data_IF_694778116704
#
_entry.id   IF_694778116704
#
_cell.length_a   1.000
_cell.length_b   1.000
_cell.length_c   1.000
_cell.angle_alpha   90.00
_cell.angle_beta   90.00
_cell.angle_gamma   90.00
#
_symmetry.space_group_name_H-M   'P 1'
#
loop_
_entity.id
_entity.type
_entity.pdbx_description
1 polymer ?
#
# COMPACT_ATOMS: atom_id res chain seq x y z
N UNK A 1 6.90 19.08 -18.36
CA UNK A 1 8.20 18.64 -17.17
C UNK A 1 8.97 17.20 -17.71
N UNK A 2 9.87 16.93 -17.90
CA UNK A 2 10.85 16.36 -18.66
C UNK A 2 10.95 15.05 -17.22
N UNK A 3 10.47 13.97 -17.10
CA UNK A 3 10.44 13.10 -15.96
C UNK A 3 11.87 12.58 -16.42
N UNK A 4 12.84 11.91 -15.45
CA UNK A 4 13.89 10.98 -15.86
C UNK A 4 13.69 9.88 -15.69
N UNK A 5 12.61 9.37 -14.57
CA UNK A 5 12.31 8.00 -14.35
C UNK A 5 10.47 7.75 -15.02
N UNK A 6 10.12 5.89 -15.01
CA UNK A 6 9.06 5.38 -15.95
C UNK A 6 7.76 5.88 -14.51
N UNK A 7 6.93 7.25 -15.08
CA UNK A 7 5.75 6.64 -14.35
C UNK A 7 4.80 5.65 -14.23
N UNK A 8 5.24 5.01 -15.57
CA UNK A 8 4.39 3.97 -16.29
C UNK A 8 4.65 2.73 -15.24
N UNK A 9 6.06 1.79 -14.67
CA UNK A 9 6.47 1.48 -13.92
C UNK A 9 6.35 1.56 -12.58
N UNK A 10 6.53 3.03 -11.62
CA UNK A 10 6.05 3.54 -10.35
C UNK A 10 4.34 3.29 -10.55
N UNK A 11 3.80 3.51 -11.15
CA UNK A 11 2.10 2.92 -11.39
C UNK A 11 1.66 1.32 -10.70
N UNK A 12 2.75 0.51 -12.10
CA UNK A 12 2.08 -0.72 -11.83
C UNK A 12 3.42 -1.24 -10.56
N UNK A 13 4.48 -0.50 -9.89
CA UNK A 13 4.94 -1.26 -8.72
C UNK A 13 3.74 -1.14 -7.57
N UNK A 14 3.14 0.18 -7.59
CA UNK A 14 1.77 0.29 -6.66
C UNK A 14 0.85 -0.79 -6.86
N UNK A 15 -0.08 -0.83 -7.61
CA UNK A 15 -0.93 -2.03 -8.41
C UNK A 15 -0.21 -3.02 -7.91
N UNK A 16 0.68 -3.77 -7.56
CA UNK A 16 1.53 -5.06 -7.29
C UNK A 16 1.45 -5.01 -6.02
N UNK A 17 1.77 -3.54 -4.97
CA UNK A 17 1.78 -3.49 -3.84
C UNK A 17 0.32 -3.88 -3.17
N UNK A 18 -0.59 -3.12 -3.35
CA UNK A 18 -1.80 -2.35 -3.35
C UNK A 18 -2.74 -4.11 -3.77
N UNK A 19 -2.21 -4.75 -4.35
CA UNK A 19 -2.58 -6.21 -4.63
C UNK A 19 -1.83 -7.64 -3.58
N UNK A 20 -1.19 -6.74 -3.30
CA UNK A 20 -0.64 -7.97 -2.39
C UNK A 20 -1.14 -7.54 -0.54
N UNK A 21 -1.52 -6.13 -0.45
CA UNK A 21 -2.35 -5.94 0.76
C UNK A 21 -3.54 -6.08 0.98
N UNK A 22 -4.28 -5.81 -0.07
CA UNK A 22 -5.65 -6.90 -0.70
C UNK A 22 -5.69 -8.21 -0.17
N UNK A 23 -4.95 -9.51 -0.45
CA UNK A 23 -4.77 -10.28 -0.24
C UNK A 23 -4.82 -10.36 1.81
N UNK A 24 -3.35 -10.05 2.08
CA UNK A 24 -3.62 -9.80 3.66
C UNK A 24 -4.90 -9.25 4.38
N UNK A 25 -5.94 -8.82 3.68
CA UNK A 25 -6.62 -7.83 4.07
C UNK A 25 -7.70 -8.84 5.39
N UNK A 26 -8.19 -10.21 5.02
CA UNK A 26 -8.57 -11.08 5.73
C UNK A 26 -7.84 -11.52 7.06
N UNK A 27 -6.01 -11.93 7.19
CA UNK A 27 -5.74 -11.72 7.97
C UNK A 27 -5.27 -10.89 8.95
N UNK A 28 -5.35 -9.57 8.47
CA UNK A 28 -5.19 -8.48 9.56
C UNK A 28 -6.61 -8.60 10.28
N UNK A 29 -8.28 -8.48 9.42
CA UNK A 29 -8.95 -8.51 9.94
C UNK A 29 -8.98 -9.70 11.23
N UNK A 30 -8.73 -11.19 10.94
CA UNK A 30 -8.79 -12.04 12.15
C UNK A 30 -8.03 -11.86 12.77
N UNK A 31 -6.79 -11.50 12.41
CA UNK A 31 -5.63 -10.64 14.02
C UNK A 31 -6.57 -9.96 15.25
N UNK A 32 -6.82 -8.99 14.28
CA UNK A 32 -7.67 -8.06 14.59
C UNK A 32 -9.15 -8.69 16.02
N UNK A 33 -9.62 -9.87 15.10
CA UNK A 33 -10.87 -10.76 15.86
C UNK A 33 -9.92 -11.26 17.14
N UNK A 34 -8.74 -11.98 17.18
CA UNK A 34 -8.17 -12.83 17.79
C UNK A 34 -7.77 -12.02 19.40
N UNK A 35 -7.14 -10.65 18.76
CA UNK A 35 -6.97 -9.58 19.74
C UNK A 35 -7.54 -9.54 20.61
N UNK A 36 -9.40 -8.63 19.91
CA UNK A 36 -10.05 -8.95 21.08
C UNK A 36 -10.42 -9.44 21.69
N UNK A 37 -10.56 -11.24 21.14
CA UNK A 37 -10.55 -11.98 22.24
C UNK A 37 -9.83 -12.29 23.09
N UNK A 38 -8.39 -11.77 23.26
CA UNK A 38 -7.31 -11.99 24.28
C UNK A 38 -7.87 -11.10 25.52
N UNK A 39 -8.40 -9.62 24.75
CA UNK A 39 -9.05 -8.76 26.05
C UNK A 39 -10.15 -9.23 26.54
N UNK A 40 -10.72 -10.22 26.36
CA UNK A 40 -12.04 -10.66 27.16
C UNK A 40 -11.42 -12.08 28.19
N UNK A 41 -10.19 -12.17 27.97
CA UNK A 41 -9.94 -13.38 29.15
C UNK A 41 -10.35 -12.97 30.42
N UNK A 42 -10.94 -13.40 31.43
CA UNK A 42 -11.40 -13.14 32.78
C UNK A 42 -10.20 -13.11 33.72
N UNK A 43 -10.38 -11.88 34.20
CA UNK A 43 -9.32 -11.59 35.40
C UNK A 43 -7.55 -11.42 34.30
N UNK A 44 -8.12 -10.29 33.25
CA UNK A 44 -6.95 -10.25 32.67
C UNK A 44 -6.51 -8.14 33.68
N UNK A 45 -5.04 -8.84 33.98
CA UNK A 45 -4.74 -7.69 34.04
C UNK A 45 -4.57 -5.70 33.52
N UNK A 46 -4.88 -5.02 34.25
CA UNK A 46 -4.96 -3.72 33.35
C UNK A 46 -4.05 -3.06 32.59
N UNK A 47 -2.59 -4.05 32.75
CA UNK A 47 -1.57 -3.33 31.96
C UNK A 47 -1.53 -4.35 30.56
N UNK A 48 -2.04 -5.39 30.68
CA UNK A 48 -2.43 -6.39 29.57
C UNK A 48 -3.22 -5.66 28.28
N UNK A 49 -4.60 -5.48 28.95
CA UNK A 49 -5.40 -4.85 28.46
C UNK A 49 -5.31 -3.79 27.82
N UNK A 50 -4.48 -3.05 28.25
CA UNK A 50 -3.68 -1.65 27.88
C UNK A 50 -2.60 -2.00 26.39
N UNK A 51 -1.79 -2.94 26.31
CA UNK A 51 -1.24 -3.34 25.27
C UNK A 51 -2.12 -3.65 24.55
N UNK A 52 -2.94 -4.90 25.09
CA UNK A 52 -3.64 -5.24 23.80
C UNK A 52 -4.71 -4.28 23.10
N UNK A 53 -4.98 -3.16 23.39
CA UNK A 53 -5.30 -1.45 23.05
C UNK A 53 -4.69 -1.07 22.24
N UNK A 54 -3.43 -0.92 22.05
CA UNK A 54 -2.02 -1.18 21.66
C UNK A 54 -2.13 -1.18 19.99
N UNK A 55 -1.97 -3.03 20.56
CA UNK A 55 -2.10 -3.88 19.49
C UNK A 55 -2.75 -4.14 18.35
N UNK A 56 -4.31 -3.60 18.87
CA UNK A 56 -5.24 -3.91 18.17
C UNK A 56 -5.62 -2.23 17.52
N UNK A 57 -5.06 -1.59 17.81
CA UNK A 57 -4.50 -0.39 16.85
C UNK A 57 -3.72 -0.22 15.40
N UNK A 58 -2.79 -0.91 16.27
CA UNK A 58 -1.59 -1.23 15.14
C UNK A 58 -1.87 -1.90 14.05
N UNK A 59 -2.90 -3.30 14.17
CA UNK A 59 -3.30 -4.27 13.45
C UNK A 59 -4.52 -3.81 12.50
N UNK A 60 -5.09 -2.36 12.88
CA UNK A 60 -5.82 -1.71 11.80
C UNK A 60 -5.51 -0.57 11.28
N UNK A 61 -4.20 -0.17 11.45
CA UNK A 61 -3.36 0.86 10.59
C UNK A 61 -2.88 0.37 9.22
N UNK A 62 -3.34 -1.07 8.75
CA UNK A 62 -3.36 -1.50 7.25
C UNK A 62 -3.83 -0.46 6.25
N UNK A 63 -4.96 0.15 6.53
CA UNK A 63 -5.72 1.70 6.09
C UNK A 63 -4.34 2.76 5.85
N UNK A 64 -3.76 3.09 6.12
CA UNK A 64 -2.46 3.89 5.73
C UNK A 64 -1.43 3.15 4.97
N UNK A 65 -1.71 1.93 5.15
CA UNK A 65 -0.56 1.49 4.07
C UNK A 65 -1.32 1.83 3.03
N UNK A 66 -2.59 1.68 2.84
CA UNK A 66 -3.56 2.17 1.07
C UNK A 66 -3.61 3.63 1.08
N UNK A 67 -3.20 4.25 2.03
CA UNK A 67 -3.29 5.67 1.70
C UNK A 67 -2.31 6.39 1.03
N UNK A 68 -0.83 5.41 1.67
CA UNK A 68 0.76 5.90 1.37
C UNK A 68 0.61 5.12 -0.30
N UNK A 69 0.20 4.18 -0.79
CA UNK A 69 0.10 3.87 -2.22
C UNK A 69 -0.71 5.03 -2.61
N UNK A 70 -1.99 5.20 -2.39
CA UNK A 70 -2.25 6.09 -3.38
C UNK A 70 -1.73 8.05 -3.40
N UNK A 71 -1.12 8.46 -2.03
CA UNK A 71 -0.37 8.81 -2.19
C UNK A 71 0.82 9.36 -3.04
N UNK A 72 1.56 8.02 -3.45
CA UNK A 72 2.74 7.93 -4.06
C UNK A 72 2.25 8.00 -5.73
N UNK A 73 0.82 7.81 -5.96
CA UNK A 73 0.13 7.67 -7.20
C UNK A 73 -0.55 9.37 -7.65
N UNK A 74 -0.67 10.04 -6.57
CA UNK A 74 -0.98 11.12 -6.56
C UNK A 74 0.31 12.21 -6.85
N UNK A 75 1.65 11.70 -6.39
CA UNK A 75 2.96 12.48 -6.54
C UNK A 75 2.93 12.17 -8.38
N UNK A 76 2.34 11.38 -8.94
CA UNK A 76 2.49 11.02 -10.36
C UNK A 76 2.22 12.59 -10.90
N UNK A 77 2.85 13.19 -11.86
CA UNK A 77 2.77 14.38 -12.42
C UNK A 77 1.33 14.10 -13.59
N UNK A 78 0.09 14.60 -13.60
CA UNK A 78 -0.54 14.87 -14.88
C UNK A 78 0.15 13.98 -16.43
N UNK A 79 -0.23 13.65 -17.10
CA UNK A 79 0.04 12.92 -18.43
C UNK A 79 1.40 12.31 -18.27
N UNK A 80 1.89 12.60 -17.32
CA UNK A 80 3.21 11.98 -17.05
C UNK A 80 3.42 10.17 -17.83
N UNK A 81 2.11 9.34 -17.12
CA UNK A 81 2.48 8.04 -17.70
C UNK A 81 1.69 8.48 -19.13
N UNK A 82 0.62 8.53 -19.52
CA UNK A 82 0.84 9.02 -21.28
C UNK A 82 2.29 9.74 -21.72
N UNK A 83 2.98 10.45 -21.56
CA UNK A 83 3.86 11.07 -22.11
C UNK A 83 5.17 9.32 -21.97
N UNK A 84 5.58 8.87 -20.91
CA UNK A 84 5.97 8.09 -20.78
C UNK A 84 5.92 6.46 -22.10
N UNK A 85 4.52 6.70 -21.99
CA UNK A 85 3.83 5.39 -22.39
C UNK A 85 4.50 5.69 -24.35
N UNK A 86 3.99 6.97 -24.63
CA UNK A 86 4.40 7.46 -25.81
C UNK A 86 6.29 7.47 -26.11
N UNK A 87 6.88 7.91 -25.17
CA UNK A 87 8.49 7.56 -25.00
C UNK A 87 8.47 5.86 -25.73
N UNK A 88 8.03 5.46 -24.88
CA UNK A 88 8.39 3.46 -24.94
C UNK A 88 8.28 3.03 -26.56
N UNK A 89 7.20 3.62 -27.24
CA UNK A 89 6.32 3.28 -28.44
C UNK A 89 7.73 3.96 -29.31
N UNK A 90 7.97 5.20 -29.36
CA UNK A 90 8.86 5.66 -30.08
C UNK A 90 10.26 5.66 -29.81
N UNK A 91 10.63 5.26 -28.56
CA UNK A 91 11.87 4.93 -28.27
C UNK A 91 12.24 3.56 -29.07
N UNK A 92 11.94 2.54 -29.19
CA UNK A 92 12.01 1.83 -30.06
C UNK A 92 12.28 1.91 -31.36
N UNK A 93 11.54 3.00 -32.08
CA UNK A 93 12.02 3.02 -34.10
C UNK A 93 13.24 3.81 -34.02
N UNK A 94 14.15 4.33 -33.48
CA UNK A 94 15.08 5.28 -33.65
C UNK A 94 16.15 4.63 -33.25
N UNK A 95 16.46 3.44 -33.23
CA UNK A 95 17.57 2.07 -33.17
C UNK A 95 17.95 2.02 -34.50
N UNK A 96 17.36 2.61 -35.38
CA UNK A 96 17.29 1.94 -37.11
C UNK A 96 17.97 2.61 -37.73
N UNK A 97 19.26 3.01 -37.47
CA UNK A 97 20.88 3.76 -38.18
C UNK A 97 21.87 2.48 -38.41
#
# INVERSE_FOLDING_TARGET
MAIKWSAVKVSEAMDDVEAQISLAEQFFAEATKKAKEARSIPNLPQYMDTRLIGLVEDIKRIDRIKDRIESVRNDIPDGAIEADRERAKHGSQQSLI
#
